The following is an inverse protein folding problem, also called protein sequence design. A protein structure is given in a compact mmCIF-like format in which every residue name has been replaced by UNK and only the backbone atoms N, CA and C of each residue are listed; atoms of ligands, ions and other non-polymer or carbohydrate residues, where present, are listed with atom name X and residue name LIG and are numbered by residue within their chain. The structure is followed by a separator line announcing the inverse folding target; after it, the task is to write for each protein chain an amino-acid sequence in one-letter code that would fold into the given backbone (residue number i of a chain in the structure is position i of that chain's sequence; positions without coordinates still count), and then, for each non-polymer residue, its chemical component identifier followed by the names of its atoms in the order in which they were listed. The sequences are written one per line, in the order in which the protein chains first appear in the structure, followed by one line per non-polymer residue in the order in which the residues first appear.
data_IF_499939001511
#
_entry.id   IF_499939001511
#
_cell.length_a   1.000
_cell.length_b   1.000
_cell.length_c   1.000
_cell.angle_alpha   90.00
_cell.angle_beta   90.00
_cell.angle_gamma   90.00
#
_symmetry.space_group_name_H-M   'P 1'
#
loop_
_entity.id
_entity.type
_entity.pdbx_description
1 polymer ?
#
# COMPACT_ATOMS: atom_id res chain seq x y z
N UNK A 1 -62.24 6.32 22.02
CA UNK A 1 -61.61 5.02 21.19
C UNK A 1 -60.14 5.96 20.77
N UNK A 2 -59.70 6.56 21.45
CA UNK A 2 -58.42 7.27 20.46
C UNK A 2 -57.08 7.14 21.38
N UNK A 3 -57.38 6.44 22.72
CA UNK A 3 -55.97 6.11 23.43
C UNK A 3 -55.37 4.84 23.12
N UNK A 4 -55.71 4.15 22.84
CA UNK A 4 -54.86 2.94 21.85
C UNK A 4 -54.26 2.94 20.54
N UNK A 5 -54.34 4.23 20.05
CA UNK A 5 -53.57 4.71 18.56
C UNK A 5 -52.16 5.12 18.86
N UNK A 6 -51.99 6.35 19.87
CA UNK A 6 -50.76 6.74 20.28
C UNK A 6 -49.86 5.53 20.92
N UNK A 7 -50.14 4.67 21.75
CA UNK A 7 -49.12 3.97 22.31
C UNK A 7 -48.57 2.64 21.49
N UNK A 8 -49.48 2.50 20.20
CA UNK A 8 -49.32 1.65 19.12
C UNK A 8 -47.59 2.33 18.81
N UNK A 9 -48.20 3.80 18.32
CA UNK A 9 -47.09 4.07 17.58
C UNK A 9 -46.09 4.42 17.67
N UNK A 10 -45.73 4.42 19.45
CA UNK A 10 -44.52 4.36 20.49
C UNK A 10 -43.82 3.81 20.38
N UNK A 11 -44.62 2.11 19.95
CA UNK A 11 -43.67 0.88 20.32
C UNK A 11 -42.62 0.60 18.99
N UNK A 12 -43.79 1.20 17.72
CA UNK A 12 -42.85 0.92 15.98
C UNK A 12 -41.49 2.01 16.23
N UNK A 13 -41.96 3.26 16.79
CA UNK A 13 -41.27 4.00 17.11
C UNK A 13 -40.00 3.35 17.86
N UNK A 14 -40.08 2.96 18.60
CA UNK A 14 -38.85 1.82 19.79
C UNK A 14 -38.19 1.08 18.85
N UNK A 15 -39.21 0.32 18.35
CA UNK A 15 -38.51 -0.81 17.64
C UNK A 15 -37.92 -1.12 15.98
N UNK A 16 -38.14 0.50 15.69
CA UNK A 16 -37.43 0.81 14.45
C UNK A 16 -36.48 1.68 15.00
N UNK A 17 -35.80 2.46 15.91
CA UNK A 17 -34.83 2.73 16.57
C UNK A 17 -33.75 1.86 16.87
N UNK A 18 -34.46 0.49 16.60
CA UNK A 18 -33.63 -0.25 17.90
C UNK A 18 -32.91 -1.01 16.62
N UNK A 19 -33.58 -1.27 15.21
CA UNK A 19 -32.80 -1.90 14.28
C UNK A 19 -31.87 -1.10 13.92
N UNK A 20 -32.04 -0.18 13.75
CA UNK A 20 -30.92 0.95 13.40
C UNK A 20 -29.86 0.85 14.08
N UNK A 21 -29.53 0.67 15.28
CA UNK A 21 -28.57 0.56 15.78
C UNK A 21 -27.79 -0.57 15.68
N UNK A 22 -28.16 -1.50 14.71
CA UNK A 22 -27.46 -2.20 14.42
C UNK A 22 -26.56 -2.07 13.22
N UNK A 23 -26.91 -0.98 12.14
CA UNK A 23 -26.16 -0.50 11.68
C UNK A 23 -25.05 0.08 11.57
N UNK A 24 -24.50 0.56 12.91
CA UNK A 24 -22.96 1.03 13.48
C UNK A 24 -22.14 -0.25 13.95
N UNK A 25 -22.41 -1.28 12.33
CA UNK A 25 -20.78 -1.99 12.44
C UNK A 25 -20.18 -0.84 12.25
N UNK A 26 -19.31 -0.26 13.29
CA UNK A 26 -17.87 0.14 12.75
C UNK A 26 -17.29 -0.40 12.33
N UNK A 27 -17.06 0.21 10.68
CA UNK A 27 -16.14 -0.05 10.05
C UNK A 27 -14.32 0.11 10.96
N UNK A 28 -14.02 -0.01 11.97
CA UNK A 28 -12.95 -0.46 12.63
C UNK A 28 -12.78 -1.52 12.38
N UNK A 29 -11.55 -1.35 11.01
CA UNK A 29 -10.49 -2.74 10.59
C UNK A 29 -10.75 -3.38 11.47
N UNK A 30 -10.99 -4.49 11.33
CA UNK A 30 -10.44 -5.99 12.64
C UNK A 30 -9.16 -6.17 12.12
N UNK A 31 -8.33 -5.32 11.52
CA UNK A 31 -6.86 -5.58 10.40
C UNK A 31 -5.75 -4.58 11.58
N UNK A 32 -5.36 -5.09 12.43
CA UNK A 32 -4.56 -4.27 13.24
C UNK A 32 -3.49 -5.24 12.50
N UNK A 33 -2.92 -4.82 11.86
CA UNK A 33 -1.73 -5.16 10.73
C UNK A 33 -0.38 -5.26 11.72
N UNK A 34 -0.60 -6.48 12.16
CA UNK A 34 0.97 -7.29 12.91
C UNK A 34 1.12 -8.53 11.77
N UNK A 35 0.35 -8.01 10.14
CA UNK A 35 0.56 -8.78 8.96
C UNK A 35 1.59 -8.49 8.11
N UNK A 36 2.62 -7.27 8.51
CA UNK A 36 3.42 -6.53 7.55
C UNK A 36 4.10 -7.60 6.92
N UNK A 37 4.17 -8.45 6.15
CA UNK A 37 4.79 -9.43 5.24
C UNK A 37 6.24 -8.96 5.31
N UNK A 38 6.17 -9.93 5.64
CA UNK A 38 7.84 -9.81 6.11
C UNK A 38 9.03 -10.29 4.48
N UNK A 39 9.58 -9.56 4.16
CA UNK A 39 9.83 -9.71 2.50
C UNK A 39 11.77 -9.66 3.13
N UNK A 40 12.39 -10.56 2.35
CA UNK A 40 13.27 -10.61 2.27
C UNK A 40 14.28 -9.99 0.89
N UNK A 41 15.46 -9.04 1.29
CA UNK A 41 15.81 -8.46 -0.34
C UNK A 41 15.93 -9.44 -1.56
N UNK A 42 16.09 -10.89 -0.69
CA UNK A 42 16.30 -11.96 -1.90
C UNK A 42 15.01 -11.82 -2.72
N UNK A 43 13.55 -11.95 -1.97
CA UNK A 43 12.71 -11.37 -2.53
C UNK A 43 11.83 -10.34 -3.82
N UNK A 44 12.74 -9.26 -2.83
CA UNK A 44 12.23 -8.02 -3.76
C UNK A 44 13.43 -7.97 -5.07
N UNK A 45 14.19 -8.75 -5.39
CA UNK A 45 15.18 -8.50 -6.45
C UNK A 45 13.77 -9.34 -7.64
N UNK A 46 14.76 -8.04 -8.80
CA UNK A 46 13.65 -8.93 -10.34
C UNK A 46 13.47 -7.07 -10.81
N UNK A 47 12.64 -7.31 -11.93
CA UNK A 47 12.36 -6.31 -12.72
C UNK A 47 10.43 -6.30 -12.34
N UNK A 48 10.10 -5.43 -11.66
CA UNK A 48 9.13 -4.63 -11.37
C UNK A 48 8.47 -3.43 -12.61
N UNK A 49 7.25 -3.86 -13.07
CA UNK A 49 6.28 -3.58 -14.14
C UNK A 49 5.42 -2.63 -13.98
N UNK A 50 5.19 -1.10 -14.05
CA UNK A 50 4.02 -0.34 -13.68
C UNK A 50 2.81 -0.66 -14.49
N UNK A 51 1.64 -0.87 -13.76
CA UNK A 51 0.26 -1.56 -14.36
C UNK A 51 0.33 -0.32 -15.38
N UNK A 52 -0.28 0.20 -14.59
CA UNK A 52 -0.97 1.72 -15.77
C UNK A 52 0.15 1.90 -17.10
N UNK A 53 1.19 1.65 -17.31
CA UNK A 53 2.41 1.71 -18.34
C UNK A 53 3.13 0.92 -18.55
N UNK A 54 3.19 -0.19 -19.15
CA UNK A 54 4.26 -0.88 -19.16
C UNK A 54 5.81 -0.58 -19.88
N UNK A 55 5.61 0.84 -20.26
CA UNK A 55 7.02 0.68 -20.51
C UNK A 55 8.02 1.74 -19.55
N UNK A 56 7.12 2.08 -18.33
CA UNK A 56 7.50 1.94 -17.28
C UNK A 56 8.10 0.55 -15.98
N UNK A 57 9.34 0.64 -16.05
CA UNK A 57 9.64 -0.24 -14.42
C UNK A 57 10.74 -0.04 -14.40
N UNK A 58 10.92 -0.42 -12.89
CA UNK A 58 12.04 -0.59 -12.47
C UNK A 58 12.67 -1.92 -12.02
N UNK A 59 13.86 -1.87 -11.68
CA UNK A 59 14.89 -3.47 -11.26
C UNK A 59 15.42 -2.94 -10.43
N UNK A 60 15.38 -4.13 -9.17
CA UNK A 60 16.44 -3.97 -8.02
C UNK A 60 17.25 -5.53 -8.02
N UNK A 61 18.36 -4.98 -8.47
CA UNK A 61 19.64 -5.95 -8.90
C UNK A 61 20.11 -6.80 -7.29
N UNK A 62 20.82 -7.81 -7.59
CA UNK A 62 21.21 -8.68 -6.49
C UNK A 62 22.34 -7.82 -5.58
N UNK A 63 23.03 -6.74 -6.10
CA UNK A 63 24.05 -5.80 -5.09
C UNK A 63 23.32 -4.27 -4.69
N UNK A 64 21.77 -4.50 -4.86
CA UNK A 64 20.71 -3.49 -4.03
C UNK A 64 21.00 -2.18 -5.00
N UNK A 65 21.50 -2.17 -6.16
CA UNK A 65 21.37 -1.30 -7.46
C UNK A 65 19.82 -1.19 -7.96
N UNK A 66 18.76 0.11 -7.63
CA UNK A 66 17.78 0.18 -7.93
C UNK A 66 18.26 0.83 -8.98
N UNK A 67 17.47 0.14 -10.31
CA UNK A 67 17.39 1.41 -11.77
C UNK A 67 15.99 1.32 -12.48
N UNK A 68 15.42 2.87 -12.44
CA UNK A 68 14.10 3.07 -12.90
C UNK A 68 14.38 3.42 -14.75
N UNK A 69 13.18 2.67 -15.35
CA UNK A 69 13.71 2.83 -16.85
C UNK A 69 11.97 3.71 -16.92
N UNK A 70 12.03 4.88 -17.76
CA UNK A 70 11.17 5.75 -17.89
C UNK A 70 10.61 5.22 -19.08
N UNK A 71 9.09 5.94 -19.77
CA UNK A 71 8.26 6.05 -20.96
C UNK A 71 8.88 6.71 -21.26
N UNK A 72 9.47 7.94 -21.46
CA UNK A 72 10.62 8.53 -22.94
C UNK A 72 12.20 7.53 -23.57
N UNK A 73 12.30 6.43 -22.45
CA UNK A 73 13.80 6.21 -22.27
C UNK A 73 14.81 5.99 -22.00
N UNK A 74 14.48 7.44 -20.97
CA UNK A 74 15.51 7.35 -19.90
C UNK A 74 15.72 6.30 -19.00
N UNK A 75 16.76 6.35 -17.93
CA UNK A 75 16.86 5.54 -16.92
C UNK A 75 17.91 6.52 -15.91
N UNK A 76 17.55 6.05 -14.54
CA UNK A 76 18.26 6.29 -13.29
C UNK A 76 18.68 5.10 -12.44
N UNK A 77 19.96 5.59 -11.68
CA UNK A 77 20.44 4.59 -10.99
C UNK A 77 20.29 5.08 -9.16
N UNK A 78 20.26 4.14 -8.47
CA UNK A 78 19.93 4.41 -7.24
C UNK A 78 20.75 2.99 -6.20
N UNK A 79 21.63 3.34 -5.01
CA UNK A 79 21.65 2.31 -4.65
C UNK A 79 20.71 2.60 -3.19
N UNK A 80 20.31 0.77 -2.66
CA UNK A 80 19.83 0.81 -1.37
C UNK A 80 20.83 1.02 -0.05
N UNK A 81 20.47 2.01 0.77
CA UNK A 81 21.48 2.03 1.41
C UNK A 81 21.01 0.58 2.57
N UNK A 82 21.74 0.02 3.05
CA UNK A 82 22.33 -1.56 3.55
C UNK A 82 21.89 -2.44 2.90
N UNK A 83 21.32 -2.54 1.99
CA UNK A 83 21.40 -3.54 1.27
C UNK A 83 22.52 -4.66 1.42
N UNK A 84 21.43 -5.88 1.72
CA UNK A 84 22.35 -7.58 2.22
C UNK A 84 20.94 -8.52 1.29
N UNK A 85 21.64 -8.77 0.43
CA UNK A 85 21.13 -10.00 -0.63
C UNK A 85 21.04 -11.46 0.83
N UNK A 86 21.76 -11.90 1.72
CA UNK A 86 21.45 -12.41 2.12
C UNK A 86 21.10 -12.42 3.89
N UNK A 87 20.98 -11.16 3.85
CA UNK A 87 20.50 -10.97 5.03
C UNK A 87 19.14 -11.17 5.68
N UNK A 88 18.83 -12.14 6.34
CA UNK A 88 17.70 -13.19 7.12
C UNK A 88 17.23 -11.81 7.56
N UNK A 89 17.23 -10.69 8.33
CA UNK A 89 16.83 -10.03 9.84
C UNK A 89 16.04 -9.64 9.74
N UNK A 90 15.19 -9.79 11.05
CA UNK A 90 13.62 -9.58 11.07
C UNK A 90 13.08 -8.15 10.94
N UNK A 91 14.04 -7.27 10.57
CA UNK A 91 13.45 -6.04 9.92
C UNK A 91 12.30 -5.93 8.37
N UNK A 92 11.66 -7.12 8.06
CA UNK A 92 11.80 -7.12 6.53
C UNK A 92 11.29 -5.97 6.16
N UNK A 93 11.90 -5.43 4.68
CA UNK A 93 10.78 -4.50 4.04
C UNK A 93 9.27 -4.55 3.64
N UNK A 94 8.41 -4.16 4.24
CA UNK A 94 7.34 -3.94 4.22
C UNK A 94 7.58 -2.34 2.95
N UNK A 95 8.22 -1.09 3.61
CA UNK A 95 8.74 0.06 3.03
C UNK A 95 9.98 0.06 3.10
N UNK A 96 10.49 0.96 1.87
CA UNK A 96 11.62 1.15 1.33
C UNK A 96 11.44 2.74 1.17
N UNK A 97 12.09 2.89 1.62
CA UNK A 97 12.40 4.76 1.34
C UNK A 97 13.74 5.12 0.58
N UNK A 98 13.51 5.99 -0.60
CA UNK A 98 14.78 6.46 -0.82
C UNK A 98 14.97 8.27 -1.03
N UNK A 99 15.96 8.74 -0.23
CA UNK A 99 15.27 10.06 0.01
C UNK A 99 16.26 10.98 -0.70
N UNK A 100 15.94 11.83 -1.04
CA UNK A 100 16.58 13.38 -1.51
C UNK A 100 17.13 12.97 -3.50
N UNK A 101 15.96 12.09 -3.63
CA UNK A 101 15.93 12.15 -5.32
C UNK A 101 15.87 13.85 -5.86
N UNK A 102 17.14 13.90 -7.08
CA UNK A 102 16.49 15.36 -7.66
C UNK A 102 15.57 15.34 -8.67
N UNK A 103 14.52 16.22 -8.19
CA UNK A 103 13.22 16.42 -8.82
C UNK A 103 12.17 15.25 -8.35
N UNK A 104 12.60 14.04 -7.87
CA UNK A 104 11.42 13.13 -7.62
C UNK A 104 11.11 13.42 -6.06
N UNK A 105 12.22 13.91 -5.18
CA UNK A 105 11.76 14.10 -3.55
C UNK A 105 12.16 12.45 -3.19
N UNK A 106 11.57 12.31 -1.89
CA UNK A 106 11.92 10.61 -1.61
C UNK A 106 10.75 9.83 -2.27
N UNK A 107 11.25 9.05 -2.83
CA UNK A 107 10.61 7.58 -3.36
C UNK A 107 10.41 6.69 -2.32
N UNK A 108 9.25 6.48 -1.75
CA UNK A 108 9.21 5.86 -0.93
C UNK A 108 8.12 3.97 -1.89
N UNK A 109 8.48 2.41 -1.69
CA UNK A 109 8.07 1.75 -1.93
C UNK A 109 7.51 1.03 -1.03
N UNK A 110 6.37 0.44 -1.17
CA UNK A 110 5.15 0.00 -0.59
C UNK A 110 5.19 -1.23 -1.26
N UNK A 111 5.79 -2.67 -0.27
CA UNK A 111 5.69 -3.68 -0.91
C UNK A 111 4.90 -4.49 -0.63
N UNK A 112 3.81 -4.97 -1.02
CA UNK A 112 2.36 -5.42 -0.44
C UNK A 112 2.38 -6.95 -0.44
N UNK A 113 3.02 -7.74 -1.89
CA UNK A 113 3.60 -9.20 -1.71
C UNK A 113 4.75 -9.18 -2.42
N UNK A 114 5.63 -10.52 -2.67
CA UNK A 114 6.56 -10.76 -2.83
C UNK A 114 6.57 -10.70 -5.09
N UNK A 115 5.20 -9.89 -5.55
CA UNK A 115 4.96 -9.47 -6.69
C UNK A 115 4.14 -8.36 -6.55
N UNK A 116 3.97 -7.64 -5.80
CA UNK A 116 3.00 -6.34 -5.68
C UNK A 116 3.80 -5.62 -4.59
N UNK A 117 3.50 -3.80 -5.72
CA UNK A 117 4.94 -2.81 -4.61
C UNK A 117 3.29 -1.76 -5.14
N UNK A 118 3.80 -0.66 -4.63
CA UNK A 118 2.88 0.76 -4.48
C UNK A 118 3.99 1.34 -4.65
N UNK A 119 4.26 2.49 -5.35
CA UNK A 119 5.35 3.22 -5.37
C UNK A 119 4.70 4.91 -5.45
N UNK A 120 5.02 5.79 -4.55
CA UNK A 120 4.67 7.15 -3.98
C UNK A 120 6.06 8.08 -4.33
N UNK A 121 6.02 9.09 -5.14
CA UNK A 121 6.83 10.29 -5.04
C UNK A 121 6.45 11.23 -4.33
N UNK A 122 7.60 12.00 -3.90
CA UNK A 122 7.47 13.11 -2.46
C UNK A 122 7.70 14.73 -3.57
N UNK A 123 7.44 14.34 -4.95
CA UNK A 123 7.34 15.15 -5.74
C UNK A 123 6.37 15.23 -6.30
N UNK A 124 5.18 14.01 -6.03
CA UNK A 124 3.56 14.18 -6.82
C UNK A 124 2.93 13.21 -5.75
N UNK A 125 2.56 14.41 -4.61
CA UNK A 125 1.81 13.99 -3.11
C UNK A 125 0.68 13.54 -3.87
N UNK A 126 0.28 12.12 -2.77
CA UNK A 126 -1.76 12.12 -3.09
C UNK A 126 -1.68 11.00 -4.78
N UNK A 127 -0.51 11.09 -5.55
CA UNK A 127 -0.12 9.90 -6.61
C UNK A 127 0.56 8.70 -6.01
N UNK A 128 -0.28 7.21 -6.25
CA UNK A 128 -0.10 5.93 -5.94
C UNK A 128 0.02 5.10 -7.54
N UNK A 129 1.57 4.89 -7.27
CA UNK A 129 1.66 4.03 -8.72
C UNK A 129 2.05 2.68 -8.36
N UNK A 130 0.89 1.41 -9.62
CA UNK A 130 1.51 0.21 -8.69
C UNK A 130 2.02 -0.65 -9.79
N UNK A 131 2.66 -1.49 -9.68
CA UNK A 131 3.75 -2.37 -10.10
C UNK A 131 4.01 -3.91 -9.62
N UNK A 132 4.09 -4.58 -11.00
CA UNK A 132 3.93 -6.19 -10.44
C UNK A 132 5.35 -6.36 -10.99
N UNK A 133 5.89 -7.63 -10.18
CA UNK A 133 7.23 -8.76 -10.72
C UNK A 133 7.09 -9.20 -11.74
N UNK A 134 8.26 -9.58 -12.61
CA UNK A 134 7.97 -10.03 -14.14
C UNK A 134 9.26 -11.46 -13.22
#
# INVERSE_FOLDING_TARGET
MIKNKKIVRAFIFISLISIISMFSVSCSSFFEPDYRVRFRPYDLRGTWRNIDNYNERFTISYDGILTFYNSDGTYSRHYIDNWNYYKYDEGSYYELVIPNIPILGSIVFYFISENECEISYGSKPNMIFYYEKI
#
